data_IF_504721021380
#
_entry.id   IF_504721021380
#
_cell.length_a   1.000
_cell.length_b   1.000
_cell.length_c   1.000
_cell.angle_alpha   90.00
_cell.angle_beta   90.00
_cell.angle_gamma   90.00
#
_symmetry.space_group_name_H-M   'P 1'
#
loop_
_entity.id
_entity.type
_entity.pdbx_description
1 polymer ?
#
# COMPACT_ATOMS: atom_id res chain seq x y z
N UNK A 1 36.62 -19.03 -2.04
CA UNK A 1 35.85 -18.32 -0.91
C UNK A 1 36.00 -16.91 -0.80
N UNK A 2 34.97 -15.90 -1.09
CA UNK A 2 34.12 -16.06 -2.53
C UNK A 2 33.98 -15.08 -3.21
N UNK A 3 34.60 -14.67 -4.21
CA UNK A 3 34.50 -13.54 -5.01
C UNK A 3 33.51 -13.53 -5.92
N UNK A 4 32.38 -14.79 -5.85
CA UNK A 4 31.26 -15.19 -6.54
C UNK A 4 30.24 -14.40 -6.52
N UNK A 5 30.10 -14.31 -5.12
CA UNK A 5 28.63 -13.78 -4.41
C UNK A 5 28.23 -12.14 -4.88
N UNK A 6 29.52 -11.80 -4.86
CA UNK A 6 29.09 -10.30 -5.55
C UNK A 6 28.50 -9.72 -6.94
N UNK A 7 29.04 -10.64 -7.76
CA UNK A 7 28.03 -10.31 -9.36
C UNK A 7 26.87 -11.15 -9.51
N UNK A 8 26.06 -11.81 -8.49
CA UNK A 8 25.33 -12.23 -8.60
C UNK A 8 24.08 -11.17 -8.41
N UNK A 9 24.65 -10.38 -8.04
CA UNK A 9 23.21 -9.18 -7.38
C UNK A 9 23.13 -7.79 -7.85
N UNK A 10 24.16 -7.95 -9.10
CA UNK A 10 23.73 -6.95 -10.32
C UNK A 10 23.23 -7.57 -11.40
N UNK A 11 23.37 -8.83 -11.48
CA UNK A 11 22.49 -9.27 -12.87
C UNK A 11 21.09 -9.30 -12.94
N UNK A 12 20.53 -8.90 -11.53
CA UNK A 12 18.70 -8.57 -11.19
C UNK A 12 18.45 -7.46 -11.38
N UNK A 13 19.16 -6.31 -11.99
CA UNK A 13 19.06 -5.12 -12.55
C UNK A 13 18.85 -4.56 -13.58
N UNK A 14 18.60 -5.92 -15.02
CA UNK A 14 18.02 -6.29 -16.01
C UNK A 14 16.74 -6.18 -16.03
N UNK A 15 15.89 -4.96 -16.12
CA UNK A 15 14.64 -4.64 -17.23
C UNK A 15 13.46 -5.29 -16.35
N UNK A 16 13.21 -5.43 -15.55
CA UNK A 16 11.72 -5.10 -15.03
C UNK A 16 11.44 -3.34 -15.91
N UNK A 17 10.51 -3.52 -16.80
CA UNK A 17 9.71 -2.50 -17.17
C UNK A 17 10.01 -1.38 -15.73
N UNK A 18 10.47 0.02 -15.83
CA UNK A 18 10.47 0.57 -14.78
C UNK A 18 8.58 1.13 -14.86
N UNK A 19 8.49 0.81 -13.64
CA UNK A 19 6.79 0.35 -13.46
C UNK A 19 6.61 2.10 -13.97
N UNK A 20 5.97 2.95 -14.34
CA UNK A 20 5.66 4.58 -14.23
C UNK A 20 4.50 4.31 -13.35
N UNK A 21 4.74 5.80 -12.13
CA UNK A 21 3.32 6.31 -11.64
C UNK A 21 2.30 5.82 -12.27
N UNK A 22 1.39 5.66 -11.71
CA UNK A 22 -0.30 5.51 -11.99
C UNK A 22 -1.18 5.96 -11.51
N UNK A 23 -1.86 6.89 -12.01
CA UNK A 23 -3.53 7.05 -11.11
C UNK A 23 -4.33 6.61 -10.56
N UNK A 24 -3.89 7.04 -8.93
CA UNK A 24 -4.89 5.96 -8.18
C UNK A 24 -6.03 5.82 -8.23
N UNK A 25 -6.41 6.91 -9.17
CA UNK A 25 -8.37 6.64 -9.39
C UNK A 25 -8.52 5.88 -10.72
N UNK A 26 -7.14 5.77 -11.11
CA UNK A 26 -7.59 4.70 -12.91
C UNK A 26 -7.11 3.21 -12.27
N UNK A 27 -6.59 2.91 -11.56
CA UNK A 27 -5.75 1.79 -10.67
C UNK A 27 -6.95 0.85 -9.68
N UNK A 28 -7.75 2.33 -8.69
CA UNK A 28 -9.03 1.65 -8.16
C UNK A 28 -10.15 1.65 -9.14
N UNK A 29 -10.29 2.14 -10.77
CA UNK A 29 -11.41 1.80 -11.21
C UNK A 29 -10.96 0.51 -11.91
N UNK A 30 -10.16 0.50 -12.33
CA UNK A 30 -9.45 -1.27 -13.27
C UNK A 30 -9.32 -2.46 -11.69
N UNK A 31 -9.13 -2.04 -11.07
CA UNK A 31 -9.41 -3.14 -9.41
C UNK A 31 -10.82 -3.10 -8.86
N UNK A 32 -11.64 -2.42 -9.74
CA UNK A 32 -13.09 -2.17 -9.52
C UNK A 32 -13.88 -3.04 -10.52
N UNK A 33 -13.00 -3.16 -11.48
CA UNK A 33 -13.57 -3.96 -13.08
C UNK A 33 -13.54 -5.75 -12.44
N UNK A 34 -12.24 -5.44 -11.48
CA UNK A 34 -11.58 -7.11 -11.95
C UNK A 34 -11.64 -7.61 -10.21
N UNK A 35 -12.31 -6.79 -9.57
CA UNK A 35 -12.87 -7.38 -8.28
C UNK A 35 -12.96 -8.51 -7.71
N UNK A 36 -13.47 -9.40 -8.65
CA UNK A 36 -14.13 -10.64 -8.28
C UNK A 36 -12.67 -11.52 -8.52
N UNK A 37 -11.85 -11.57 -9.30
CA UNK A 37 -10.78 -12.08 -9.43
C UNK A 37 -10.16 -12.58 -8.33
N UNK A 38 -9.92 -11.11 -7.48
CA UNK A 38 -9.20 -10.82 -6.55
C UNK A 38 -9.86 -11.32 -5.41
N UNK A 39 -10.88 -11.95 -5.46
CA UNK A 39 -11.86 -12.28 -4.04
C UNK A 39 -12.49 -10.72 -3.21
N UNK A 40 -12.32 -9.90 -4.14
CA UNK A 40 -12.71 -8.76 -3.66
C UNK A 40 -14.61 -8.09 -3.79
N UNK A 41 -14.47 -7.55 -2.68
CA UNK A 41 -16.22 -6.82 -2.62
C UNK A 41 -16.29 -5.55 -3.05
N UNK A 42 -17.56 -4.58 -2.92
CA UNK A 42 -17.55 -3.62 -3.38
C UNK A 42 -17.09 -2.82 -1.83
N UNK A 43 -16.90 -3.10 -0.44
CA UNK A 43 -16.91 -2.89 1.07
C UNK A 43 -15.33 -3.15 0.74
N UNK A 44 -14.65 -4.12 0.52
CA UNK A 44 -13.39 -3.96 0.14
C UNK A 44 -12.72 -2.92 -0.76
N UNK A 45 -13.35 -2.48 -1.56
CA UNK A 45 -13.15 -1.21 -2.30
C UNK A 45 -13.37 0.26 -1.87
N UNK A 46 -14.39 0.22 -1.00
CA UNK A 46 -14.75 1.28 -0.34
C UNK A 46 -13.56 1.87 0.79
N UNK A 47 -12.86 0.58 0.94
CA UNK A 47 -11.89 0.88 1.89
C UNK A 47 -10.09 1.32 1.69
N UNK A 48 -10.44 0.58 -0.02
CA UNK A 48 -9.05 1.08 -0.16
C UNK A 48 -9.38 2.43 -1.04
N UNK A 49 -10.27 2.80 -1.38
CA UNK A 49 -10.33 4.08 -1.77
C UNK A 49 -10.37 5.24 -0.86
N UNK A 50 -10.89 4.97 0.54
CA UNK A 50 -10.67 5.52 2.11
C UNK A 50 -9.24 5.96 2.06
N UNK A 51 -8.37 4.56 2.04
CA UNK A 51 -7.09 4.91 1.67
C UNK A 51 -6.02 6.14 0.70
N UNK A 52 -6.64 5.21 -0.30
CA UNK A 52 -5.87 6.28 -1.73
C UNK A 52 -6.28 8.09 -1.35
N UNK A 53 -7.30 8.37 -0.46
CA UNK A 53 -8.00 9.52 -0.31
C UNK A 53 -6.71 10.03 0.51
N UNK A 54 -6.03 9.47 1.49
CA UNK A 54 -5.18 10.11 1.95
C UNK A 54 -3.78 10.22 1.86
N UNK A 55 -3.58 9.72 0.29
CA UNK A 55 -2.13 9.98 -0.04
C UNK A 55 -2.35 11.36 -1.37
N UNK A 56 -1.01 12.60 -1.03
CA UNK A 56 -0.95 13.33 -1.90
C UNK A 56 -0.81 13.50 -2.49
N UNK A 57 -1.33 13.96 -3.59
CA UNK A 57 -1.64 13.76 -5.60
C UNK A 57 -2.13 12.64 -6.20
N UNK A 58 -1.86 12.40 -7.24
CA UNK A 58 -2.81 11.71 -8.33
C UNK A 58 -2.41 10.52 -8.19
N UNK A 59 -1.29 10.41 -8.73
CA UNK A 59 -0.37 9.11 -9.03
C UNK A 59 0.10 8.24 -7.46
N UNK A 60 0.43 6.66 -7.72
CA UNK A 60 0.65 5.68 -7.03
C UNK A 60 2.22 5.74 -7.67
N UNK A 61 3.18 5.59 -7.02
CA UNK A 61 4.64 5.40 -7.31
C UNK A 61 5.17 4.04 -6.82
N UNK A 62 5.23 2.94 -7.70
CA UNK A 62 5.49 1.60 -7.86
C UNK A 62 6.70 1.40 -6.95
N UNK A 63 7.79 1.87 -6.45
CA UNK A 63 8.68 1.92 -5.73
C UNK A 63 8.02 1.82 -4.29
N UNK A 64 8.57 0.45 -3.94
CA UNK A 64 7.86 0.35 -2.44
C UNK A 64 8.62 1.16 -1.06
N UNK A 65 7.82 1.52 -0.47
CA UNK A 65 8.18 2.15 1.03
C UNK A 65 7.90 3.93 0.48
N UNK A 66 7.35 4.04 -0.88
CA UNK A 66 7.36 5.74 -1.26
C UNK A 66 5.83 5.94 -1.03
N UNK A 67 5.13 5.39 -1.36
CA UNK A 67 3.57 5.58 -1.15
C UNK A 67 2.78 4.84 0.06
N UNK A 68 3.66 5.34 0.95
CA UNK A 68 2.98 5.09 2.16
C UNK A 68 1.71 5.74 2.95
N UNK A 69 0.56 5.42 3.10
CA UNK A 69 -0.12 6.28 3.66
C UNK A 69 -0.28 6.01 5.74
N UNK A 70 -0.30 6.80 6.78
CA UNK A 70 -0.62 6.51 7.91
C UNK A 70 -1.69 6.84 8.35
N UNK A 71 -2.91 6.69 8.09
CA UNK A 71 -4.06 7.62 8.76
C UNK A 71 -4.19 6.50 10.29
N UNK A 72 -4.49 7.00 11.68
CA UNK A 72 -5.16 6.98 12.32
C UNK A 72 -6.43 5.81 12.22
N UNK A 73 -6.66 4.93 12.72
CA UNK A 73 -8.20 4.20 12.60
C UNK A 73 -9.37 4.99 12.71
N UNK A 74 -9.10 5.95 13.14
CA UNK A 74 -10.59 7.23 13.86
C UNK A 74 -10.60 7.38 12.48
N UNK A 75 -9.59 8.01 11.87
CA UNK A 75 -9.76 8.92 10.78
C UNK A 75 -10.22 7.78 8.94
N UNK A 76 -9.48 7.42 9.54
CA UNK A 76 -10.73 6.13 7.96
C UNK A 76 -11.85 5.74 8.31
N UNK A 77 -12.24 5.34 9.76
CA UNK A 77 -13.46 5.28 9.97
C UNK A 77 -14.37 6.76 9.51
N UNK A 78 -14.02 7.67 10.43
CA UNK A 78 -14.61 8.67 9.45
C UNK A 78 -14.97 9.51 7.98
N UNK A 79 -13.56 8.55 7.38
CA UNK A 79 -13.77 8.88 5.87
C UNK A 79 -14.88 7.63 5.55
N UNK A 80 -14.74 7.04 6.20
CA UNK A 80 -16.15 5.67 5.88
C UNK A 80 -17.28 5.72 6.58
N UNK A 81 -17.75 7.11 6.26
CA UNK A 81 -19.14 7.65 7.29
C UNK A 81 -19.36 6.57 8.52
N UNK A 82 -18.53 6.31 9.51
CA UNK A 82 -18.30 5.94 10.81
C UNK A 82 -18.62 4.15 10.57
N UNK A 83 -17.87 3.63 9.72
CA UNK A 83 -17.98 2.41 9.95
C UNK A 83 -16.53 1.40 10.74
N UNK A 84 -17.75 0.46 11.85
CA UNK A 84 -17.18 0.41 12.82
C UNK A 84 -15.82 -0.39 12.45
N UNK A 85 -15.25 -0.03 13.23
CA UNK A 85 -13.30 -0.19 13.60
C UNK A 85 -13.07 -1.71 13.55
N UNK A 86 -13.74 -2.81 13.78
CA UNK A 86 -13.49 -4.14 13.25
C UNK A 86 -13.31 -4.92 12.19
N UNK A 87 -14.86 -3.85 11.26
CA UNK A 87 -15.49 -4.00 9.99
C UNK A 87 -14.51 -3.37 8.97
N UNK A 88 -13.84 -2.58 9.20
CA UNK A 88 -13.04 -1.47 8.72
C UNK A 88 -11.38 -2.41 8.49
N UNK A 89 -11.29 -3.58 9.52
CA UNK A 89 -10.20 -3.78 9.88
C UNK A 89 -10.42 -4.92 9.03
N UNK A 90 -11.12 -5.85 9.37
CA UNK A 90 -11.52 -7.11 8.67
C UNK A 90 -11.04 -6.78 7.07
N UNK A 91 -11.98 -6.06 6.49
CA UNK A 91 -11.26 -5.54 4.91
C UNK A 91 -10.14 -4.83 4.47
N UNK A 92 -10.05 -4.47 5.32
CA UNK A 92 -8.41 -4.07 5.65
C UNK A 92 -7.31 -5.59 5.28
N UNK A 93 -7.97 -6.25 6.31
CA UNK A 93 -6.93 -7.67 6.06
C UNK A 93 -7.47 -8.42 4.86
N UNK A 94 -8.39 -8.20 3.87
CA UNK A 94 -8.30 -8.70 3.44
C UNK A 94 -7.62 -8.11 1.67
N UNK A 95 -7.60 -7.01 2.05
CA UNK A 95 -6.72 -6.30 0.85
C UNK A 95 -5.30 -6.54 0.85
N UNK A 96 -5.19 -6.64 1.71
CA UNK A 96 -3.67 -6.98 2.77
C UNK A 96 -3.02 -8.66 1.54
N UNK A 97 -4.42 -9.16 2.12
CA UNK A 97 -4.32 -10.73 1.69
C UNK A 97 -4.47 -11.06 0.16
N UNK A 98 -5.04 -10.40 -0.46
CA UNK A 98 -5.07 -10.01 -2.26
C UNK A 98 -3.34 -9.51 -2.62
N UNK A 99 -2.98 -9.13 -1.57
CA UNK A 99 -1.66 -8.58 -2.84
C UNK A 99 -2.05 -7.19 -2.62
N UNK A 100 -3.21 -6.41 -2.31
CA UNK A 100 -3.65 -5.12 -3.18
C UNK A 100 -2.69 -3.96 -1.83
N UNK A 101 -2.56 -4.35 -1.34
CA UNK A 101 -1.83 -3.52 0.10
C UNK A 101 -0.46 -4.45 1.02
N UNK A 102 0.05 -3.90 1.17
CA UNK A 102 1.51 -4.06 1.85
C UNK A 102 1.36 -3.07 3.15
N UNK A 103 1.51 -4.03 4.84
CA UNK A 103 1.45 -3.56 5.58
C UNK A 103 2.70 -3.22 6.40
N UNK A 104 3.14 -2.33 6.72
CA UNK A 104 4.34 -0.99 7.19
C UNK A 104 3.85 -1.38 8.38
N UNK A 105 4.11 -2.37 9.70
CA UNK A 105 3.80 -2.29 11.21
C UNK A 105 5.45 -1.97 11.64
N UNK A 106 5.11 -0.88 13.08
CA UNK A 106 5.65 -0.55 13.80
C UNK A 106 6.67 -1.48 14.63
N UNK A 107 7.60 -1.21 15.47
CA UNK A 107 7.87 -2.30 16.50
C UNK A 107 6.75 -2.16 17.71
N UNK A 108 6.27 -1.03 17.59
CA UNK A 108 5.21 -0.47 18.62
C UNK A 108 3.09 -0.90 18.37
N UNK A 109 3.27 -1.63 16.99
CA UNK A 109 2.00 -1.68 16.21
C UNK A 109 1.27 -0.04 16.08
N UNK A 110 1.94 1.29 15.87
CA UNK A 110 1.33 2.13 15.96
C UNK A 110 1.75 2.85 14.50
N UNK A 111 0.99 3.21 13.64
CA UNK A 111 1.59 4.11 12.16
C UNK A 111 1.82 5.56 12.77
N UNK A 112 3.42 5.74 12.30
CA UNK A 112 4.09 6.87 12.24
C UNK A 112 5.42 6.85 11.45
N UNK A 113 5.73 8.10 10.87
CA UNK A 113 6.82 8.51 10.36
C UNK A 113 8.18 8.66 11.01
N UNK A 114 8.72 7.81 11.19
CA UNK A 114 10.00 7.57 11.54
C UNK A 114 11.57 7.74 11.04
N UNK A 115 11.60 10.30 11.08
CA UNK A 115 12.86 10.41 10.53
C UNK A 115 14.33 9.75 11.57
N UNK A 116 14.96 9.05 11.32
CA UNK A 116 16.29 9.12 11.16
C UNK A 116 17.45 8.98 10.53
N UNK A 117 18.78 10.05 11.14
CA UNK A 117 19.31 10.27 10.06
C UNK A 117 19.61 10.23 8.97
N UNK A 118 18.48 10.72 7.67
CA UNK A 118 18.96 10.61 6.27
C UNK A 118 17.58 10.32 5.73
N UNK A 119 17.01 8.80 6.62
CA UNK A 119 16.13 8.20 6.02
C UNK A 119 14.63 8.55 6.24
N UNK A 120 13.48 8.30 5.90
CA UNK A 120 12.18 8.64 6.60
C UNK A 120 11.38 7.27 6.39
N UNK A 121 11.22 6.66 7.39
CA UNK A 121 10.64 4.97 7.86
C UNK A 121 9.67 5.50 8.02
N UNK A 122 8.49 5.07 7.20
CA UNK A 122 7.01 5.23 7.15
C UNK A 122 6.18 3.66 7.22
N UNK A 123 5.62 3.96 8.41
CA UNK A 123 5.04 3.01 9.42
C UNK A 123 3.37 2.98 8.81
N UNK A 124 2.81 2.25 8.05
CA UNK A 124 1.42 2.68 7.69
C UNK A 124 1.24 1.53 6.69
N UNK A 125 0.26 1.69 5.28
CA UNK A 125 -0.04 0.94 4.69
C UNK A 125 0.55 1.84 3.14
N UNK A 126 1.32 0.67 2.60
CA UNK A 126 2.18 0.86 1.33
C UNK A 126 1.43 0.08 -0.22
N UNK A 127 0.79 1.48 -0.56
CA UNK A 127 0.02 1.62 -1.93
C UNK A 127 0.84 1.10 -3.56
N UNK A 128 2.30 0.85 -3.50
CA UNK A 128 2.87 0.36 -4.32
C UNK A 128 2.50 -0.25 -4.84
N UNK A 129 1.97 -1.98 -4.50
CA UNK A 129 1.41 -2.86 -5.49
C UNK A 129 0.17 -2.66 -6.10
N UNK A 130 -0.55 -1.07 -6.04
CA UNK A 130 -1.39 -0.82 -7.24
C UNK A 130 -1.05 -0.90 -8.44
#
# INVERSE_FOLDING_TARGET
MDAVLLKHQQAAAAHSPMLSPVSKWDALRELAAARKIYGLNDRDLSVLQALISFLPGTDVDPQPGVTVVHPSNRAICERLNGMPNSTMRRHMAKLVAAGILIRRDSPNGKRYVRRSQGEGVAYGFDLSPL
#
